data_IF_462540118942
#
_entry.id   IF_462540118942
#
_cell.length_a   1.000
_cell.length_b   1.000
_cell.length_c   1.000
_cell.angle_alpha   90.00
_cell.angle_beta   90.00
_cell.angle_gamma   90.00
#
_symmetry.space_group_name_H-M   'P 1'
#
loop_
_entity.id
_entity.type
_entity.pdbx_description
1 polymer ?
#
# COMPACT_ATOMS: atom_id res chain seq x y z
N UNK A 1 19.02 13.69 -38.49
CA UNK A 1 18.43 12.36 -38.11
C UNK A 1 19.44 11.71 -37.25
N UNK A 2 19.72 11.59 -35.82
CA UNK A 2 20.11 10.65 -35.15
C UNK A 2 18.89 10.79 -33.25
N UNK A 3 18.47 9.48 -33.85
CA UNK A 3 17.21 8.98 -32.70
C UNK A 3 18.13 8.34 -31.39
N UNK A 4 17.25 9.42 -30.46
CA UNK A 4 17.89 8.99 -29.05
C UNK A 4 16.91 7.95 -29.11
N UNK A 5 16.87 6.81 -29.34
CA UNK A 5 16.00 5.39 -28.41
C UNK A 5 16.50 5.72 -27.34
N UNK A 6 15.93 6.49 -26.12
CA UNK A 6 16.26 6.17 -24.73
C UNK A 6 15.30 5.14 -24.34
N UNK A 7 15.96 4.31 -23.52
CA UNK A 7 15.37 3.11 -22.46
C UNK A 7 14.03 2.51 -22.79
N UNK A 8 14.33 1.70 -23.95
CA UNK A 8 13.79 0.12 -23.89
C UNK A 8 13.98 -0.99 -23.29
N UNK A 9 14.69 -0.74 -21.73
CA UNK A 9 14.28 -2.32 -21.33
C UNK A 9 14.68 -2.15 -19.58
N UNK A 10 12.86 -2.76 -20.10
CA UNK A 10 12.36 -2.92 -18.41
C UNK A 10 10.77 -3.45 -18.62
N UNK A 11 11.07 -3.80 -19.48
CA UNK A 11 9.01 -3.96 -19.75
C UNK A 11 8.56 -5.67 -19.44
N UNK A 12 9.14 -5.83 -18.04
CA UNK A 12 8.33 -7.18 -17.93
C UNK A 12 8.19 -6.05 -15.99
N UNK A 13 7.13 -5.70 -16.08
CA UNK A 13 6.92 -4.57 -15.37
C UNK A 13 6.27 -5.18 -13.90
N UNK A 14 6.39 -6.28 -13.41
CA UNK A 14 6.30 -7.34 -12.58
C UNK A 14 7.48 -8.09 -12.72
N UNK A 15 8.73 -8.37 -12.03
CA UNK A 15 9.53 -9.60 -11.59
C UNK A 15 9.17 -10.56 -10.83
N UNK A 16 7.99 -10.58 -10.67
CA UNK A 16 7.71 -12.02 -10.04
C UNK A 16 7.82 -12.41 -8.38
N UNK A 17 8.90 -11.30 -7.99
CA UNK A 17 9.56 -11.49 -6.37
C UNK A 17 8.50 -10.97 -5.12
N UNK A 18 7.16 -10.42 -5.57
CA UNK A 18 6.48 -9.80 -4.52
C UNK A 18 5.33 -11.17 -4.14
N UNK A 19 5.50 -12.28 -4.91
CA UNK A 19 4.35 -13.34 -4.80
C UNK A 19 5.41 -14.02 -2.89
N UNK A 20 6.38 -13.91 -2.87
CA UNK A 20 7.38 -13.97 -1.60
C UNK A 20 6.49 -13.13 -0.50
N UNK A 21 5.97 -12.28 -0.52
CA UNK A 21 5.70 -11.12 0.47
C UNK A 21 4.39 -11.34 0.46
N UNK A 22 3.78 -12.28 -0.68
CA UNK A 22 2.21 -11.78 -0.92
C UNK A 22 1.49 -12.37 0.45
N UNK A 23 0.57 -11.02 0.85
CA UNK A 23 -0.46 -10.96 2.37
C UNK A 23 -1.80 -12.26 1.59
N UNK A 24 -1.59 -13.37 3.03
CA UNK A 24 -2.96 -13.57 2.87
C UNK A 24 -4.01 -13.14 3.50
N UNK A 25 -5.01 -13.56 3.01
CA UNK A 25 -6.70 -12.89 3.12
C UNK A 25 -6.84 -13.06 4.82
N UNK A 26 -7.03 -11.20 5.28
CA UNK A 26 -7.27 -11.79 6.86
C UNK A 26 -8.72 -12.04 7.04
N UNK A 27 -9.06 -13.01 7.72
CA UNK A 27 -10.36 -13.12 8.40
C UNK A 27 -10.92 -12.20 9.14
N UNK A 28 -11.90 -11.58 8.83
CA UNK A 28 -13.01 -10.64 9.57
C UNK A 28 -12.58 -9.11 9.74
N UNK A 29 -11.34 -8.76 9.00
CA UNK A 29 -10.83 -7.75 9.21
C UNK A 29 -10.44 -7.12 7.38
N UNK A 30 -10.55 -6.33 7.63
CA UNK A 30 -10.71 -4.89 6.02
C UNK A 30 -9.02 -5.29 5.73
N UNK A 31 -8.26 -5.74 4.46
CA UNK A 31 -7.02 -5.42 4.05
C UNK A 31 -6.31 -4.56 4.31
N UNK A 32 -6.83 -3.04 4.16
CA UNK A 32 -6.15 -2.21 4.05
C UNK A 32 -5.86 -1.92 6.16
N UNK A 33 -7.20 -2.29 6.48
CA UNK A 33 -7.20 -2.02 8.21
C UNK A 33 -5.97 -2.87 8.76
N UNK A 34 -5.41 -4.02 8.41
CA UNK A 34 -4.12 -5.08 8.62
C UNK A 34 -2.99 -4.68 7.96
N UNK A 35 -2.75 -3.43 7.87
CA UNK A 35 -1.83 -2.86 7.21
C UNK A 35 -1.36 -3.85 5.88
N UNK A 36 -2.55 -4.60 5.34
CA UNK A 36 -1.81 -4.66 3.61
C UNK A 36 -2.02 -3.44 2.90
N UNK A 37 -0.83 -3.62 1.84
CA UNK A 37 -0.51 -2.51 0.55
C UNK A 37 -1.00 -3.17 -0.63
N UNK A 38 -1.93 -2.65 -2.02
CA UNK A 38 -1.50 -3.20 -3.45
C UNK A 38 -0.68 -2.56 -3.68
N UNK A 39 0.08 -3.11 -4.50
CA UNK A 39 0.68 -2.66 -6.01
C UNK A 39 -0.33 -2.73 -6.79
N UNK A 40 -0.13 -1.60 -7.66
CA UNK A 40 -1.46 -1.26 -8.64
C UNK A 40 -0.66 -2.14 -10.11
N UNK A 41 0.60 -2.32 -10.13
CA UNK A 41 1.15 -3.27 -10.92
C UNK A 41 1.50 -4.22 -11.19
N UNK A 42 1.84 -4.87 -10.22
CA UNK A 42 1.72 -6.51 -9.98
C UNK A 42 0.30 -6.79 -9.57
N UNK A 43 -0.66 -5.59 -9.22
CA UNK A 43 -2.25 -6.01 -8.53
C UNK A 43 -2.10 -7.02 -7.36
N UNK A 44 -1.05 -7.33 -6.84
CA UNK A 44 -1.18 -8.35 -5.25
C UNK A 44 -1.64 -7.40 -4.27
N UNK A 45 -1.96 -7.97 -2.88
CA UNK A 45 -1.26 -7.79 -1.68
C UNK A 45 -0.32 -7.73 -0.57
N UNK A 46 0.30 -7.08 -0.41
CA UNK A 46 2.32 -7.26 -0.08
C UNK A 46 1.76 -6.79 1.63
N UNK A 47 2.61 -7.55 2.33
CA UNK A 47 2.71 -7.18 3.33
C UNK A 47 4.59 -6.49 3.27
N UNK A 48 4.01 -5.11 3.26
CA UNK A 48 6.07 -4.41 3.37
C UNK A 48 6.11 -3.17 3.86
N UNK A 49 6.97 -3.37 4.49
CA UNK A 49 7.48 -1.93 5.61
C UNK A 49 7.67 -0.63 4.81
N UNK A 50 8.37 -0.89 3.14
CA UNK A 50 8.28 0.50 2.39
C UNK A 50 7.16 0.82 1.83
N UNK A 51 7.18 1.76 1.62
CA UNK A 51 6.04 2.34 0.18
C UNK A 51 6.10 1.81 -1.08
N UNK A 52 7.07 1.51 -1.18
CA UNK A 52 7.36 1.10 -3.10
C UNK A 52 7.80 -0.42 -2.52
N UNK A 53 6.95 -1.45 -3.97
CA UNK A 53 6.78 -2.58 -4.35
C UNK A 53 8.65 -2.70 -4.91
N UNK A 54 8.69 -4.01 -3.84
CA UNK A 54 10.45 -4.71 -4.50
C UNK A 54 10.45 -5.41 -5.28
N UNK A 55 9.37 -5.57 -6.43
CA UNK A 55 9.05 -6.20 -7.39
C UNK A 55 9.05 -5.08 -8.51
N UNK A 56 8.62 -4.04 -8.24
CA UNK A 56 8.23 -3.20 -9.83
C UNK A 56 8.62 -1.96 -9.37
N UNK A 57 9.18 -1.90 -8.69
CA UNK A 57 9.25 -0.58 -8.03
C UNK A 57 8.29 0.87 -8.16
N UNK A 58 6.91 0.48 -7.81
CA UNK A 58 5.94 1.25 -7.68
C UNK A 58 5.55 1.23 -6.56
N UNK A 59 5.05 2.77 -5.91
CA UNK A 59 4.47 3.21 -5.12
C UNK A 59 3.24 2.31 -4.62
N UNK A 60 3.14 1.72 -3.37
CA UNK A 60 2.44 1.41 -3.19
C UNK A 60 1.05 1.53 -2.73
N UNK A 61 -0.22 1.04 -2.61
CA UNK A 61 -1.09 1.55 -2.63
C UNK A 61 -1.72 1.39 -1.04
N UNK A 62 -1.93 2.12 -0.06
CA UNK A 62 -2.36 2.38 1.49
C UNK A 62 -3.68 2.82 1.56
N UNK A 63 -4.46 3.65 0.93
CA UNK A 63 -5.82 3.92 0.51
C UNK A 63 -6.48 3.15 -0.23
N UNK A 64 -7.74 3.32 0.04
CA UNK A 64 -8.80 2.77 -1.15
C UNK A 64 -9.16 3.51 -1.77
N UNK A 65 -9.39 3.54 -3.39
CA UNK A 65 -9.74 4.26 -4.39
C UNK A 65 -11.02 4.98 -4.21
N UNK A 66 -12.18 4.35 -3.78
CA UNK A 66 -13.43 4.27 -3.82
C UNK A 66 -13.65 5.54 -1.95
N UNK A 67 -14.44 6.86 -2.56
CA UNK A 67 -14.53 7.94 -1.58
C UNK A 67 -15.57 7.39 -0.59
N UNK A 68 -16.40 6.33 -0.35
CA UNK A 68 -17.42 5.36 0.47
C UNK A 68 -16.67 4.50 1.17
N UNK A 69 -15.24 4.42 0.85
CA UNK A 69 -14.53 3.47 2.23
C UNK A 69 -13.52 4.12 2.72
N UNK A 70 -12.94 5.42 1.82
CA UNK A 70 -12.36 6.19 2.37
C UNK A 70 -13.10 7.04 3.43
N UNK A 71 -14.15 7.32 3.58
CA UNK A 71 -15.04 7.37 5.09
C UNK A 71 -14.96 6.83 6.01
N UNK A 72 -15.30 5.25 5.72
CA UNK A 72 -15.19 4.15 6.71
C UNK A 72 -13.91 3.63 7.44
N UNK A 73 -12.74 4.25 6.46
CA UNK A 73 -11.53 3.91 7.51
C UNK A 73 -11.27 5.33 7.92
N UNK A 74 -11.50 6.38 7.76
CA UNK A 74 -11.47 7.98 8.78
C UNK A 74 -12.41 7.48 9.77
N UNK A 75 -13.59 7.35 9.75
CA UNK A 75 -14.72 6.56 11.38
C UNK A 75 -13.74 6.23 12.15
N UNK A 76 -12.83 4.77 11.60
CA UNK A 76 -12.49 4.02 12.63
C UNK A 76 -11.20 4.92 13.36
N UNK A 77 -10.82 5.85 12.45
CA UNK A 77 -9.29 6.13 12.87
C UNK A 77 -9.52 6.65 13.75
N UNK A 78 -11.02 7.23 14.03
CA UNK A 78 -11.08 8.33 15.16
C UNK A 78 -11.34 7.78 16.73
N UNK A 79 -11.76 6.77 16.59
CA UNK A 79 -11.77 6.43 17.97
C UNK A 79 -10.96 5.70 18.50
N UNK A 80 -9.59 5.67 18.51
CA UNK A 80 -7.97 5.54 18.96
C UNK A 80 -7.67 6.87 19.46
N UNK A 81 -8.56 7.83 19.45
CA UNK A 81 -8.12 9.00 19.66
C UNK A 81 -8.90 9.94 20.93
N UNK A 82 -8.43 9.70 22.22
CA UNK A 82 -8.84 10.84 23.27
C UNK A 82 -8.15 10.09 24.78
N UNK A 83 -6.81 9.32 24.21
CA UNK A 83 -5.97 9.37 25.54
C UNK A 83 -4.66 9.24 25.74
N UNK A 84 -3.99 10.26 24.59
CA UNK A 84 -2.47 10.63 24.71
C UNK A 84 -2.71 11.85 24.85
N UNK A 85 -3.51 12.92 25.18
CA UNK A 85 -3.58 13.88 25.51
C UNK A 85 -3.78 14.47 27.16
N UNK A 86 -3.38 13.80 28.03
CA UNK A 86 -3.57 14.03 29.33
C UNK A 86 -2.13 13.69 30.27
N UNK A 87 -0.71 14.07 29.52
CA UNK A 87 0.31 13.84 30.34
C UNK A 87 1.37 14.91 30.07
N UNK A 88 0.78 16.12 29.57
CA UNK A 88 1.43 17.51 29.51
C UNK A 88 0.75 18.70 30.10
N UNK A 89 0.69 18.59 31.44
CA UNK A 89 0.31 19.49 31.92
C UNK A 89 1.42 19.28 33.64
N UNK A 90 2.60 20.57 33.04
CA UNK A 90 3.21 20.70 34.27
C UNK A 90 3.34 22.82 34.41
#
# INVERSE_FOLDING_TARGET
MRSPTLIWFSSMTCKGICIRHKAQKPVGSGRYASGQKRCQICEIFIKWDGLWCPCCGYRLRTKPRNLKYKAKLRARNKTVEPLEQAIVIQ
#
